data_IF_725481785067
#
_entry.id   IF_725481785067
#
_cell.length_a   1.000
_cell.length_b   1.000
_cell.length_c   1.000
_cell.angle_alpha   90.00
_cell.angle_beta   90.00
_cell.angle_gamma   90.00
#
_symmetry.space_group_name_H-M   'P 1'
#
loop_
_entity.id
_entity.type
_entity.pdbx_description
1 polymer ?
#
# COMPACT_ATOMS: atom_id res chain seq x y z
N UNK A 1 -15.23 23.25 -0.02
CA UNK A 1 -15.14 23.28 1.40
C UNK A 1 -16.34 22.26 1.74
N UNK A 2 -17.48 22.18 0.78
CA UNK A 2 -18.66 20.80 1.08
C UNK A 2 -18.37 19.15 1.04
N UNK A 3 -16.72 19.13 0.32
CA UNK A 3 -16.43 17.98 0.24
C UNK A 3 -15.61 16.90 1.49
N UNK A 4 -14.86 18.34 2.29
CA UNK A 4 -14.34 18.02 3.72
C UNK A 4 -15.41 18.13 4.86
N UNK A 5 -16.64 18.06 4.50
CA UNK A 5 -17.76 18.13 5.11
C UNK A 5 -18.24 16.48 5.28
N UNK A 6 -18.68 16.02 3.99
CA UNK A 6 -18.69 14.75 3.86
C UNK A 6 -18.27 13.70 4.33
N UNK A 7 -17.11 13.74 4.60
CA UNK A 7 -15.84 13.10 5.02
C UNK A 7 -15.94 13.10 6.67
N UNK A 8 -16.01 14.18 7.00
CA UNK A 8 -16.30 14.25 8.74
C UNK A 8 -17.95 13.76 9.00
N UNK A 9 -18.92 13.75 8.22
CA UNK A 9 -20.09 13.82 8.42
C UNK A 9 -20.56 12.40 8.16
N UNK A 10 -19.38 11.44 7.38
CA UNK A 10 -19.20 10.06 7.56
C UNK A 10 -18.40 9.29 8.78
N UNK A 11 -17.60 9.91 9.27
CA UNK A 11 -16.48 9.40 9.97
C UNK A 11 -18.18 9.58 11.37
N UNK A 12 -18.58 10.67 11.79
CA UNK A 12 -19.35 11.23 12.97
C UNK A 12 -20.72 10.18 12.57
N UNK A 13 -21.45 9.49 11.75
CA UNK A 13 -22.47 8.78 11.15
C UNK A 13 -23.76 9.16 10.93
N UNK A 14 -22.93 10.65 10.05
CA UNK A 14 -24.34 11.44 10.04
C UNK A 14 -24.89 11.02 9.11
N UNK A 15 -24.34 10.58 8.18
CA UNK A 15 -24.33 9.77 6.85
C UNK A 15 -23.69 8.56 6.32
N UNK A 16 -24.71 7.90 5.87
CA UNK A 16 -24.44 6.35 5.93
C UNK A 16 -23.24 5.90 4.67
N UNK A 17 -22.61 5.03 4.56
CA UNK A 17 -21.18 4.38 3.67
C UNK A 17 -21.80 4.48 2.25
N UNK A 18 -23.27 4.32 1.56
CA UNK A 18 -23.90 4.06 0.75
C UNK A 18 -24.63 5.58 0.07
N UNK A 19 -24.18 6.99 0.89
CA UNK A 19 -24.46 7.88 0.79
C UNK A 19 -23.07 8.52 0.44
N UNK A 20 -22.27 8.64 0.77
CA UNK A 20 -20.62 8.89 1.28
C UNK A 20 -20.00 8.35 -0.21
N UNK A 21 -20.50 6.82 -0.40
CA UNK A 21 -19.81 6.62 -1.63
C UNK A 21 -20.44 7.23 -2.98
N UNK A 22 -22.06 7.25 -2.90
CA UNK A 22 -22.60 7.87 -4.46
C UNK A 22 -22.37 9.22 -4.48
N UNK A 23 -21.73 10.05 -3.40
CA UNK A 23 -21.26 11.19 -3.62
C UNK A 23 -20.07 11.23 -4.38
N UNK A 24 -19.30 10.32 -3.95
CA UNK A 24 -17.82 10.14 -4.48
C UNK A 24 -17.34 9.07 -5.81
N UNK A 25 -18.33 8.46 -6.62
CA UNK A 25 -18.63 7.74 -7.38
C UNK A 25 -19.35 8.33 -8.47
N UNK A 26 -18.65 7.93 -10.02
CA UNK A 26 -18.73 8.08 -11.33
C UNK A 26 -20.76 7.14 -11.58
N UNK A 27 -21.41 7.82 -12.14
CA UNK A 27 -22.87 6.81 -12.73
C UNK A 27 -21.67 5.47 -13.05
N UNK A 28 -20.70 5.06 -13.53
CA UNK A 28 -20.68 3.60 -13.35
C UNK A 28 -20.17 2.96 -12.17
N UNK A 29 -20.32 3.46 -10.77
CA UNK A 29 -19.58 3.16 -9.48
C UNK A 29 -18.14 3.33 -9.10
N UNK A 30 -17.50 3.57 -10.05
CA UNK A 30 -16.48 3.67 -9.91
C UNK A 30 -15.81 5.23 -8.87
N UNK A 31 -15.00 5.16 -7.94
CA UNK A 31 -14.65 6.12 -7.20
C UNK A 31 -14.00 7.04 -8.10
N UNK A 32 -14.48 8.30 -7.81
CA UNK A 32 -13.48 9.44 -8.62
C UNK A 32 -12.09 9.53 -8.71
N UNK A 33 -11.85 9.73 -9.59
CA UNK A 33 -10.34 9.33 -9.96
C UNK A 33 -9.12 10.73 -8.85
N UNK A 34 -9.80 11.35 -8.22
CA UNK A 34 -9.36 12.36 -7.66
C UNK A 34 -10.02 12.09 -6.14
N UNK A 35 -9.49 11.53 -5.00
CA UNK A 35 -10.14 11.57 -3.33
C UNK A 35 -9.12 12.64 -2.79
N UNK A 36 -9.14 14.20 -3.10
CA UNK A 36 -8.22 14.40 -2.38
C UNK A 36 -8.49 14.34 -0.78
N UNK A 37 -9.56 13.87 0.17
CA UNK A 37 -9.47 13.88 0.88
C UNK A 37 -8.76 12.80 1.77
N UNK A 38 -8.44 11.82 0.56
CA UNK A 38 -7.09 10.55 1.42
C UNK A 38 -5.92 10.92 1.37
N UNK A 39 -5.63 12.45 0.65
CA UNK A 39 -4.30 13.15 0.90
C UNK A 39 -4.18 13.68 2.58
N UNK A 40 -5.63 14.09 2.91
CA UNK A 40 -5.67 14.88 4.36
C UNK A 40 -5.41 13.26 5.16
N UNK A 41 -5.91 11.98 5.03
CA UNK A 41 -6.16 11.05 6.05
C UNK A 41 -4.40 10.43 5.47
N UNK A 42 -4.06 10.42 4.97
CA UNK A 42 -2.41 10.01 4.66
C UNK A 42 -1.36 11.07 5.46
N UNK A 43 -1.80 12.49 5.77
CA UNK A 43 -1.05 13.19 6.79
C UNK A 43 -1.68 12.93 8.52
N UNK A 44 -2.64 12.22 8.27
CA UNK A 44 -3.05 12.12 9.99
C UNK A 44 -3.60 10.73 10.20
N UNK A 45 -3.00 9.92 10.30
CA UNK A 45 -3.20 8.75 10.79
C UNK A 45 -4.24 7.51 11.46
N UNK A 46 -4.06 9.00 12.52
CA UNK A 46 -5.22 8.45 13.98
C UNK A 46 -6.85 9.11 12.85
N UNK A 47 -6.92 9.89 11.99
CA UNK A 47 -8.08 10.01 11.40
C UNK A 47 -8.37 9.02 10.22
N UNK A 48 -7.63 8.73 9.47
CA UNK A 48 -7.52 7.30 9.15
C UNK A 48 -7.85 5.90 9.74
N UNK A 49 -7.18 6.02 10.65
CA UNK A 49 -7.51 4.65 11.23
C UNK A 49 -9.22 5.03 11.51
N UNK A 50 -9.77 6.02 11.81
CA UNK A 50 -11.41 6.55 12.35
C UNK A 50 -12.21 6.15 11.07
N UNK A 51 -11.44 6.88 9.85
CA UNK A 51 -12.04 6.52 8.60
C UNK A 51 -12.51 4.87 8.54
N UNK A 52 -11.08 4.09 8.38
CA UNK A 52 -11.29 2.68 8.37
C UNK A 52 -11.75 1.76 8.99
N UNK A 53 -12.05 2.08 9.78
CA UNK A 53 -13.02 1.55 10.99
C UNK A 53 -14.62 1.78 10.90
N UNK A 54 -14.45 2.84 10.50
CA UNK A 54 -16.20 3.71 10.64
C UNK A 54 -16.38 2.66 8.78
N UNK A 55 -16.29 2.46 8.11
CA UNK A 55 -16.21 1.66 6.78
C UNK A 55 -16.96 -0.16 7.08
N UNK A 56 -18.27 -0.67 6.21
CA UNK A 56 -17.51 -1.79 6.02
C UNK A 56 -16.45 -2.36 5.58
N UNK A 57 -16.28 -3.86 5.44
CA UNK A 57 -15.21 -4.66 4.63
C UNK A 57 -15.05 -4.32 3.50
N UNK A 58 -16.22 -4.39 2.76
CA UNK A 58 -16.35 -4.49 1.37
C UNK A 58 -15.76 -2.81 0.74
N UNK A 59 -16.17 -1.76 1.84
CA UNK A 59 -16.27 -0.39 1.78
C UNK A 59 -14.46 0.17 1.98
N UNK A 60 -13.95 -0.71 3.12
CA UNK A 60 -12.66 -0.63 3.47
C UNK A 60 -11.62 -0.86 2.28
N UNK A 61 -11.84 -2.24 1.38
CA UNK A 61 -11.35 -2.96 0.45
C UNK A 61 -11.61 -2.01 -0.63
N UNK A 62 -12.65 -1.28 -0.69
CA UNK A 62 -12.95 -0.34 -2.27
C UNK A 62 -11.73 0.85 -1.67
N UNK A 63 -11.18 1.28 -0.52
CA UNK A 63 -10.55 2.28 -0.66
C UNK A 63 -9.26 2.10 -0.70
N UNK A 64 -9.09 0.56 -0.09
CA UNK A 64 -7.33 0.21 -0.07
C UNK A 64 -7.09 0.10 -1.32
N UNK A 65 -7.98 -0.71 -2.34
CA UNK A 65 -7.65 -0.64 -3.71
C UNK A 65 -7.23 0.90 -4.76
N UNK A 66 -7.60 2.15 -3.64
CA UNK A 66 -7.47 3.10 -4.47
C UNK A 66 -6.49 3.41 -4.94
N UNK A 67 -6.11 3.99 -6.39
CA UNK A 67 -4.65 4.20 -6.56
C UNK A 67 -3.68 5.01 -5.86
N UNK A 68 -4.18 6.28 -4.87
CA UNK A 68 -3.64 7.24 -4.09
C UNK A 68 -3.41 6.27 -3.17
N UNK A 69 -3.50 5.02 -2.65
CA UNK A 69 -2.67 3.68 -1.57
C UNK A 69 -1.89 2.73 -2.25
N UNK A 70 -2.31 2.41 -3.36
CA UNK A 70 -1.49 1.81 -4.06
C UNK A 70 -0.25 2.08 -4.56
N UNK A 71 -0.01 3.29 -5.10
CA UNK A 71 0.64 4.66 -5.70
C UNK A 71 1.08 3.27 -6.99
N UNK A 72 -0.25 2.70 -7.47
CA UNK A 72 -0.12 1.96 -8.67
C UNK A 72 -1.62 1.85 -9.38
N UNK A 73 -1.67 1.77 -10.53
CA UNK A 73 -3.25 1.41 -11.70
C UNK A 73 -3.46 -0.03 -10.94
N UNK A 74 -5.06 -0.53 -10.85
CA UNK A 74 -5.21 -1.81 -11.42
C UNK A 74 -5.08 -2.38 -12.45
N UNK A 75 -4.46 -1.89 -13.45
CA UNK A 75 -3.89 -2.99 -14.79
C UNK A 75 -2.45 -2.89 -14.83
N UNK A 76 -1.71 -2.03 -13.80
CA UNK A 76 -0.46 -2.68 -13.07
C UNK A 76 -0.54 -3.77 -12.07
N UNK A 77 -1.52 -3.48 -11.33
CA UNK A 77 -1.84 -5.12 -10.32
C UNK A 77 -1.82 -6.12 -10.93
N UNK A 78 -2.52 -6.22 -12.35
CA UNK A 78 -3.21 -7.12 -13.18
C UNK A 78 -2.08 -7.91 -14.33
N UNK A 79 -0.85 -6.84 -14.38
CA UNK A 79 -0.28 -6.79 -15.69
C UNK A 79 1.55 -7.20 -14.35
N UNK A 80 1.38 -6.89 -13.16
CA UNK A 80 2.89 -7.15 -13.25
C UNK A 80 2.62 -8.01 -11.90
N UNK A 81 1.70 -8.10 -11.12
CA UNK A 81 1.35 -9.36 -9.95
C UNK A 81 0.13 -10.35 -10.14
N UNK A 82 0.06 -10.31 -11.23
CA UNK A 82 -1.10 -10.83 -11.72
C UNK A 82 -2.19 -11.38 -11.24
N UNK A 83 -2.73 -10.63 -10.65
CA UNK A 83 -4.04 -10.03 -9.61
C UNK A 83 -5.21 -10.39 -10.72
N UNK A 84 -6.08 -11.29 -10.89
CA UNK A 84 -6.87 -11.30 -11.90
C UNK A 84 -8.06 -10.32 -11.74
N UNK A 85 -8.81 -9.20 -12.55
CA UNK A 85 -9.47 -8.43 -12.80
C UNK A 85 -10.78 -8.42 -12.06
N UNK A 86 -11.49 -9.71 -12.29
CA UNK A 86 -12.25 -10.28 -11.80
C UNK A 86 -12.30 -10.41 -9.89
N UNK A 87 -11.11 -11.50 -9.59
CA UNK A 87 -10.94 -10.87 -7.88
C UNK A 87 -10.98 -9.59 -7.71
N UNK A 88 -10.24 -8.59 -8.00
CA UNK A 88 -10.51 -7.11 -7.38
C UNK A 88 -11.93 -6.63 -7.86
N UNK A 89 -12.77 -7.55 -9.04
CA UNK A 89 -14.68 -6.75 -9.43
C UNK A 89 -14.96 -7.31 -7.52
N UNK A 90 -14.62 -8.79 -7.67
CA UNK A 90 -14.94 -9.03 -6.20
C UNK A 90 -15.20 -8.68 -4.84
N UNK A 91 -13.76 -8.50 -4.71
CA UNK A 91 -13.35 -7.70 -3.46
C UNK A 91 -13.99 -6.27 -3.07
N UNK A 92 -14.06 -5.47 -4.30
CA UNK A 92 -15.24 -4.26 -4.61
C UNK A 92 -15.93 -4.38 -4.67
N UNK A 93 -16.91 -5.75 -4.36
CA UNK A 93 -18.33 -6.00 -4.11
C UNK A 93 -19.45 -5.53 -5.55
N UNK A 94 -18.39 -5.34 -6.50
CA UNK A 94 -19.19 -4.78 -7.31
C UNK A 94 -19.64 -6.15 -8.49
N UNK A 95 -19.37 -7.49 -8.02
CA UNK A 95 -20.06 -8.74 -9.09
C UNK A 95 -20.71 -9.42 -7.10
N UNK A 96 -22.35 -9.45 -7.61
CA UNK A 96 -23.00 -10.79 -7.45
C UNK A 96 -23.00 -11.32 -9.25
N UNK A 97 -21.49 -12.95 -9.02
CA UNK A 97 -21.72 -13.48 -10.25
C UNK A 97 -23.03 -13.15 -10.57
N UNK A 98 -22.98 -12.60 -12.13
CA UNK A 98 -24.26 -13.11 -13.07
C UNK A 98 -24.83 -14.67 -13.01
N UNK A 99 -25.16 -15.69 -11.98
CA UNK A 99 -25.71 -17.24 -12.63
C UNK A 99 -25.64 -16.99 -13.63
N UNK A 100 -24.98 -17.56 -14.35
CA UNK A 100 -25.01 -18.21 -15.97
C UNK A 100 -25.87 -19.32 -15.67
N UNK A 101 -27.23 -19.43 -15.38
CA UNK A 101 -28.38 -20.73 -15.30
C UNK A 101 -27.48 -21.39 -16.42
N UNK A 102 -27.30 -23.12 -16.46
CA UNK A 102 -28.06 -24.03 -16.87
C UNK A 102 -27.01 -25.21 -16.72
N UNK A 103 -26.74 -25.84 -15.82
CA UNK A 103 -26.21 -27.13 -15.91
C UNK A 103 -26.15 -27.65 -14.05
N UNK A 104 -26.85 -28.56 -13.82
CA UNK A 104 -27.19 -29.19 -12.45
C UNK A 104 -25.73 -29.50 -11.84
N UNK A 105 -25.64 -28.75 -10.24
CA UNK A 105 -24.55 -29.19 -9.72
C UNK A 105 -23.19 -29.11 -9.60
N UNK A 106 -22.65 -28.04 -9.81
CA UNK A 106 -21.67 -27.72 -9.15
C UNK A 106 -21.48 -26.65 -8.29
N UNK A 107 -21.80 -27.00 -6.86
CA UNK A 107 -21.55 -25.55 -6.16
C UNK A 107 -20.74 -24.82 -6.84
N UNK A 108 -21.14 -23.67 -7.10
CA UNK A 108 -19.27 -22.74 -7.23
C UNK A 108 -19.17 -22.34 -6.18
N UNK A 109 -18.14 -22.91 -5.51
CA UNK A 109 -17.11 -22.83 -4.79
C UNK A 109 -17.17 -21.66 -4.20
N UNK A 110 -17.59 -20.20 -3.52
CA UNK A 110 -17.44 -19.18 -2.89
C UNK A 110 -16.40 -18.45 -3.62
N UNK A 111 -16.19 -17.75 -4.51
CA UNK A 111 -14.83 -17.24 -5.04
C UNK A 111 -14.15 -16.82 -4.17
N UNK A 112 -12.94 -17.26 -3.90
CA UNK A 112 -12.46 -17.59 -2.35
C UNK A 112 -11.47 -16.67 -2.63
N UNK A 113 -11.21 -15.31 -1.95
CA UNK A 113 -9.88 -14.45 -2.52
C UNK A 113 -8.70 -15.23 -2.15
N UNK A 114 -7.83 -15.25 -2.91
CA UNK A 114 -6.54 -15.84 -2.32
C UNK A 114 -5.46 -15.07 -1.08
N UNK A 115 -5.45 -15.94 0.37
CA UNK A 115 -5.19 -15.18 1.26
C UNK A 115 -3.54 -14.27 0.78
N UNK A 116 -2.92 -14.68 -0.63
CA UNK A 116 -1.95 -14.13 -1.00
C UNK A 116 -2.03 -12.85 -1.63
N UNK A 117 -3.88 -12.57 -1.96
CA UNK A 117 -4.13 -11.25 -2.36
C UNK A 117 -4.40 -10.45 -1.53
N UNK A 118 -4.64 -10.70 0.02
CA UNK A 118 -4.67 -9.93 1.02
C UNK A 118 -3.42 -9.51 1.65
N UNK A 119 -2.06 -10.27 1.80
CA UNK A 119 -0.91 -10.49 2.11
C UNK A 119 -0.35 -8.96 1.19
N UNK A 120 -0.79 -9.55 -0.18
CA UNK A 120 -0.06 -7.92 -1.00
C UNK A 120 -0.57 -7.04 -1.02
N UNK A 121 -1.92 -6.40 -0.60
CA UNK A 121 -2.85 -5.48 0.18
C UNK A 121 -2.42 -5.10 0.96
N UNK A 122 -2.23 -5.76 2.63
CA UNK A 122 -1.38 -5.51 3.58
C UNK A 122 0.11 -4.87 2.91
N UNK A 123 0.89 -5.57 2.74
CA UNK A 123 1.96 -4.74 2.58
C UNK A 123 2.18 -3.40 1.10
N UNK A 124 1.00 -3.03 0.00
CA UNK A 124 1.02 -2.04 -0.98
C UNK A 124 0.86 -0.94 -0.06
N UNK A 125 -0.60 -1.32 1.33
CA UNK A 125 -0.98 -0.19 1.71
C UNK A 125 -0.44 -0.24 3.32
N UNK A 126 0.19 -0.69 3.45
CA UNK A 126 1.28 -0.70 4.80
C UNK A 126 0.13 -0.75 5.91
N UNK A 127 -0.52 -1.82 5.79
CA UNK A 127 -1.51 -1.93 6.95
C UNK A 127 -1.59 -3.69 7.72
N UNK A 128 -1.50 -3.92 8.68
CA UNK A 128 -1.88 -5.06 9.26
C UNK A 128 -3.04 -5.94 8.64
N UNK A 129 -2.81 -7.39 8.04
CA UNK A 129 -3.53 -8.12 7.50
C UNK A 129 -5.13 -8.36 8.36
N UNK A 130 -5.14 -8.12 9.22
CA UNK A 130 -6.47 -8.45 9.97
C UNK A 130 -7.13 -6.98 9.73
N UNK A 131 -6.79 -5.71 9.34
CA UNK A 131 -7.65 -4.85 8.91
C UNK A 131 -8.15 -4.87 7.32
N UNK A 132 -7.24 -5.45 7.08
CA UNK A 132 -7.95 -6.29 5.30
C UNK A 132 -9.28 -7.05 5.72
N UNK A 133 -9.01 -7.90 6.07
CA UNK A 133 -10.13 -9.47 6.71
C UNK A 133 -10.89 -9.32 7.06
N UNK A 134 -10.88 -8.32 8.47
CA UNK A 134 -11.77 -8.56 9.56
C UNK A 134 -12.64 -7.59 9.68
N UNK A 135 -14.00 -7.64 10.16
CA UNK A 135 -14.95 -7.16 10.65
C UNK A 135 -14.33 -5.98 11.33
N UNK A 136 -13.95 -6.42 12.39
CA UNK A 136 -13.35 -5.56 13.71
C UNK A 136 -12.19 -6.04 13.88
N UNK A 137 -11.27 -5.69 13.21
CA UNK A 137 -10.05 -6.01 13.02
C UNK A 137 -9.13 -5.07 14.59
N UNK A 138 -8.25 -6.20 15.11
CA UNK A 138 -7.41 -6.02 16.09
C UNK A 138 -6.36 -5.18 15.73
N UNK A 139 -6.03 -4.27 17.30
CA UNK A 139 -4.82 -3.50 17.27
C UNK A 139 -3.68 -4.11 17.32
N UNK A 140 -3.05 -5.12 16.89
CA UNK A 140 -2.04 -5.23 16.73
C UNK A 140 -1.19 -5.20 15.58
N UNK A 141 0.09 -4.98 15.63
CA UNK A 141 0.67 -4.94 14.42
C UNK A 141 1.79 -6.23 14.39
N UNK A 142 1.61 -6.78 13.24
CA UNK A 142 2.19 -8.09 12.89
C UNK A 142 3.21 -7.69 11.25
N UNK A 143 4.25 -8.59 11.14
CA UNK A 143 4.94 -9.06 9.87
C UNK A 143 4.73 -10.13 9.63
N UNK A 144 3.51 -11.10 9.64
CA UNK A 144 2.94 -12.48 9.63
C UNK A 144 2.97 -12.57 7.87
N UNK A 145 2.06 -11.13 7.51
CA UNK A 145 2.45 -11.35 6.01
C UNK A 145 3.22 -11.07 5.19
N UNK A 146 4.22 -10.81 5.15
CA UNK A 146 5.76 -10.82 4.26
C UNK A 146 5.67 -12.62 4.29
N UNK A 147 6.20 -13.49 5.39
CA UNK A 147 6.24 -14.72 5.62
C UNK A 147 5.49 -15.57 4.74
N UNK A 148 4.35 -14.92 3.77
CA UNK A 148 3.25 -15.50 2.84
C UNK A 148 3.97 -15.10 1.21
N UNK A 149 4.49 -14.26 1.43
CA UNK A 149 4.29 -13.64 -0.17
C UNK A 149 5.88 -12.73 -0.37
N UNK A 150 6.53 -12.66 0.49
CA UNK A 150 7.90 -11.51 0.30
C UNK A 150 9.10 -12.46 -0.44
N UNK A 151 9.55 -11.87 -0.82
CA UNK A 151 11.14 -12.28 -1.75
C UNK A 151 12.61 -12.34 -0.56
N UNK A 152 12.96 -13.52 -0.05
CA UNK A 152 13.48 -13.58 0.71
C UNK A 152 15.37 -13.69 -0.16
N UNK A 153 16.02 -13.01 -0.07
CA UNK A 153 16.72 -12.17 -0.59
C UNK A 153 17.99 -11.78 0.50
N UNK A 154 19.38 -12.59 0.35
CA UNK A 154 20.32 -12.03 0.74
C UNK A 154 20.41 -10.58 0.30
N UNK A 155 22.01 -10.10 1.33
CA UNK A 155 22.34 -9.13 1.20
C UNK A 155 22.89 -8.28 -0.85
N UNK A 156 23.65 -9.20 -1.12
CA UNK A 156 23.69 -9.21 -2.38
C UNK A 156 23.15 -8.91 -3.53
N UNK A 157 21.82 -9.59 -3.03
CA UNK A 157 20.64 -10.43 -4.03
C UNK A 157 19.85 -8.50 -3.81
N UNK A 158 19.48 -8.29 -2.68
CA UNK A 158 18.78 -6.98 -2.23
C UNK A 158 19.57 -6.26 -3.26
N UNK A 159 21.22 -5.50 -3.26
CA UNK A 159 21.47 -4.77 -3.66
C UNK A 159 21.62 -4.62 -5.51
N UNK A 160 21.41 -6.01 -5.87
CA UNK A 160 21.26 -6.01 -6.97
C UNK A 160 19.43 -5.78 -7.61
N UNK A 161 19.12 -6.43 -6.82
CA UNK A 161 17.76 -5.73 -7.21
C UNK A 161 17.16 -4.69 -7.05
N UNK A 162 17.64 -3.96 -6.22
CA UNK A 162 17.48 -2.15 -6.13
C UNK A 162 17.73 -1.34 -7.29
N UNK A 163 19.36 -1.66 -7.87
CA UNK A 163 20.03 -1.53 -9.08
C UNK A 163 19.10 -2.04 -10.18
N UNK A 164 18.70 -2.89 -10.54
CA UNK A 164 18.65 -3.55 -11.29
C UNK A 164 17.21 -2.69 -11.80
N UNK A 165 16.29 -2.80 -10.78
CA UNK A 165 14.52 -2.70 -11.05
C UNK A 165 15.03 -0.74 -10.75
N UNK A 166 15.71 0.09 -10.54
CA UNK A 166 15.50 1.40 -10.83
C UNK A 166 16.27 1.77 -12.11
N UNK A 167 17.17 0.90 -12.43
CA UNK A 167 17.18 1.22 -14.30
C UNK A 167 15.98 0.54 -14.86
N UNK A 168 15.44 -0.03 -14.54
CA UNK A 168 14.30 -0.91 -15.50
C UNK A 168 13.28 0.47 -15.45
N UNK A 169 13.11 1.01 -14.07
CA UNK A 169 12.16 2.33 -14.38
C UNK A 169 12.43 3.52 -14.85
N UNK A 170 13.61 4.04 -14.33
CA UNK A 170 14.10 4.73 -15.97
C UNK A 170 13.80 4.79 -17.17
N UNK A 171 14.21 3.62 -17.48
CA UNK A 171 14.31 2.74 -19.10
C UNK A 171 12.66 2.73 -19.45
N UNK A 172 12.20 2.29 -18.79
CA UNK A 172 10.63 2.12 -19.36
C UNK A 172 9.75 3.76 -20.20
N UNK A 173 9.80 3.16 -21.74
CA UNK A 173 9.40 3.82 -22.50
C UNK A 173 7.90 3.87 -22.40
N UNK A 174 6.99 2.73 -21.50
CA UNK A 174 5.55 3.07 -21.51
C UNK A 174 5.22 4.30 -21.00
N UNK A 175 4.14 4.32 -21.83
CA UNK A 175 3.21 6.04 -21.08
C UNK A 175 3.79 5.78 -19.61
N UNK A 176 4.44 7.00 -19.16
CA UNK A 176 4.87 7.06 -17.74
C UNK A 176 3.56 7.87 -17.26
N UNK A 177 2.80 7.51 -16.39
CA UNK A 177 1.36 7.80 -15.82
C UNK A 177 1.68 9.18 -15.59
N UNK A 178 1.21 10.58 -16.22
CA UNK A 178 1.53 11.76 -16.64
C UNK A 178 0.69 12.56 -15.44
N UNK A 179 -0.06 12.26 -14.81
CA UNK A 179 -1.16 13.01 -13.62
C UNK A 179 0.06 14.17 -12.98
N UNK A 180 -0.24 15.38 -13.25
CA UNK A 180 0.36 16.29 -12.14
C UNK A 180 0.14 15.86 -10.87
N UNK A 181 1.34 15.84 -10.05
CA UNK A 181 1.48 15.59 -8.48
C UNK A 181 1.24 14.20 -7.95
N UNK A 182 1.26 13.50 -9.01
CA UNK A 182 1.20 12.13 -8.45
C UNK A 182 2.56 11.33 -8.91
N UNK A 183 3.46 10.74 -7.85
CA UNK A 183 4.47 10.24 -8.12
C UNK A 183 4.17 8.45 -7.92
N UNK A 184 3.99 8.18 -9.51
CA UNK A 184 3.69 6.70 -9.79
C UNK A 184 5.01 5.74 -9.62
N UNK A 185 4.45 4.39 -8.59
CA UNK A 185 5.33 3.20 -8.32
C UNK A 185 5.53 2.80 -9.25
N UNK A 186 7.01 2.28 -10.35
CA UNK A 186 7.21 1.67 -10.57
C UNK A 186 6.70 -0.22 -10.40
N UNK A 187 7.31 -0.27 -9.31
CA UNK A 187 7.28 -1.65 -8.53
C UNK A 187 7.49 -1.48 -6.88
N UNK A 188 6.02 -1.93 -6.23
CA UNK A 188 6.40 -3.08 -4.47
C UNK A 188 6.67 -3.28 -4.53
N UNK A 189 7.44 -3.82 -3.23
CA UNK A 189 7.15 -5.22 -2.60
C UNK A 189 7.58 -5.77 -1.12
N UNK A 190 7.10 -6.90 -0.80
CA UNK A 190 8.02 -7.24 0.63
C UNK A 190 9.07 -7.96 0.42
N UNK A 191 10.13 -7.66 0.74
CA UNK A 191 11.71 -8.28 1.34
C UNK A 191 11.39 -8.51 2.27
N UNK A 192 12.45 -9.88 2.70
CA UNK A 192 12.57 -10.11 3.94
C UNK A 192 14.28 -10.55 3.38
N UNK A 193 14.95 -9.46 4.52
CA UNK A 193 16.20 -9.69 3.85
C UNK A 193 17.20 -10.21 4.49
N UNK A 194 17.92 -11.06 4.43
CA UNK A 194 18.53 -12.09 5.27
C UNK A 194 20.06 -11.87 5.62
N UNK A 195 20.77 -11.61 6.76
CA UNK A 195 21.85 -11.29 6.88
C UNK A 195 22.26 -12.86 7.79
N UNK A 196 22.23 -13.57 7.95
CA UNK A 196 22.43 -14.79 8.52
C UNK A 196 20.78 -15.40 8.89
N UNK A 197 21.34 -16.77 9.29
CA UNK A 197 20.11 -17.89 9.67
C UNK A 197 18.90 -17.21 10.15
N UNK A 198 19.46 -16.53 11.01
CA UNK A 198 19.26 -15.78 12.64
C UNK A 198 18.50 -14.51 12.56
N UNK A 199 19.05 -13.74 11.45
CA UNK A 199 18.70 -12.54 11.87
C UNK A 199 18.02 -11.93 10.35
N UNK A 200 16.67 -11.27 10.35
CA UNK A 200 15.58 -11.34 9.06
C UNK A 200 15.27 -10.01 9.38
N UNK A 201 15.39 -9.00 8.47
CA UNK A 201 14.61 -7.79 7.99
C UNK A 201 13.34 -7.84 7.30
N UNK A 202 12.47 -7.43 8.25
CA UNK A 202 11.05 -7.14 6.75
C UNK A 202 11.10 -5.36 6.28
N UNK A 203 10.89 -5.59 5.10
CA UNK A 203 10.98 -4.28 4.18
C UNK A 203 9.96 -4.52 3.06
N UNK A 204 8.99 -3.02 3.04
CA UNK A 204 8.62 -2.73 2.46
C UNK A 204 9.46 -2.12 1.07
N UNK A 205 9.47 -2.09 0.08
CA UNK A 205 10.36 -1.22 -1.10
C UNK A 205 9.46 -0.61 -2.09
N UNK A 206 9.33 0.47 -2.38
CA UNK A 206 8.34 0.96 -2.90
C UNK A 206 9.66 1.54 -4.24
N UNK A 207 9.53 1.65 -5.46
CA UNK A 207 10.49 1.95 -6.70
C UNK A 207 10.20 3.20 -7.33
N UNK A 208 10.06 3.82 -7.86
CA UNK A 208 9.54 5.34 -8.57
C UNK A 208 9.43 4.66 -9.94
N UNK A 209 8.74 5.41 -11.07
CA UNK A 209 9.00 5.47 -12.34
C UNK A 209 9.44 6.03 -12.73
N UNK A 210 10.08 7.29 -12.31
CA UNK A 210 11.02 8.43 -12.05
C UNK A 210 12.46 7.90 -11.76
N UNK A 211 12.59 6.95 -10.98
CA UNK A 211 13.52 6.92 -10.29
C UNK A 211 13.88 6.68 -8.84
N UNK A 212 14.89 6.62 -8.06
CA UNK A 212 15.06 6.50 -6.37
C UNK A 212 13.98 5.69 -5.73
N UNK A 213 13.99 5.36 -4.30
CA UNK A 213 13.11 4.52 -3.70
C UNK A 213 13.16 4.49 -2.41
N UNK A 214 12.11 4.22 -2.00
CA UNK A 214 11.21 4.67 -0.62
C UNK A 214 11.40 2.87 0.43
N UNK A 215 12.20 2.66 1.39
CA UNK A 215 12.48 1.73 2.16
C UNK A 215 11.81 1.96 3.47
N UNK A 216 10.51 0.72 3.85
CA UNK A 216 10.13 0.99 5.30
C UNK A 216 10.26 -0.30 5.87
N UNK A 217 10.65 0.03 7.11
CA UNK A 217 10.94 -1.21 7.94
C UNK A 217 10.20 -1.80 8.65
N UNK A 218 9.93 -3.24 8.58
CA UNK A 218 8.38 -3.37 9.27
C UNK A 218 9.26 -4.57 10.46
N UNK A 219 8.80 -4.07 11.57
CA UNK A 219 9.26 -4.88 12.66
C UNK A 219 8.37 -5.48 14.01
N UNK A 220 8.01 -6.34 14.54
CA UNK A 220 6.92 -6.16 15.33
C UNK A 220 7.33 -5.61 16.93
N UNK A 221 8.50 -5.17 16.93
CA UNK A 221 8.89 -4.34 18.48
C UNK A 221 9.32 -3.27 17.97
N UNK A 222 9.29 -2.50 17.02
CA UNK A 222 9.84 -1.65 16.49
C UNK A 222 11.73 -1.38 16.47
N UNK A 223 11.96 -2.40 16.35
CA UNK A 223 13.57 -2.22 16.64
C UNK A 223 14.57 -1.51 15.04
N UNK A 224 15.43 -0.39 16.04
CA UNK A 224 15.97 0.96 15.46
C UNK A 224 17.17 -0.02 14.74
N UNK A 225 17.66 -0.91 15.32
CA UNK A 225 19.12 -1.10 14.87
C UNK A 225 18.91 -1.79 13.30
N UNK A 226 17.99 -2.48 12.93
CA UNK A 226 17.81 -3.08 11.61
C UNK A 226 17.73 -1.51 10.81
N UNK A 227 16.88 -0.55 10.83
CA UNK A 227 16.99 0.95 10.40
C UNK A 227 18.68 1.41 10.11
N UNK A 228 19.38 1.15 11.40
CA UNK A 228 20.34 2.03 11.28
C UNK A 228 22.07 1.16 9.82
N UNK A 229 22.05 -0.14 10.41
CA UNK A 229 22.29 -0.95 9.38
C UNK A 229 21.95 -1.19 8.19
N UNK A 230 20.33 -0.79 7.78
CA UNK A 230 20.41 -0.37 6.72
C UNK A 230 20.57 0.73 5.74
N UNK A 231 20.63 1.93 6.90
CA UNK A 231 20.98 3.39 6.61
C UNK A 231 22.65 2.98 6.04
N UNK A 232 22.91 2.99 6.59
CA UNK A 232 24.64 2.18 6.53
C UNK A 232 25.03 1.91 4.25
N UNK A 233 24.36 0.70 4.64
CA UNK A 233 24.25 -0.02 3.84
C UNK A 233 24.33 0.96 2.01
N UNK A 234 22.77 1.78 2.25
CA UNK A 234 22.03 2.63 1.53
C UNK A 234 22.89 3.73 0.77
N UNK A 235 24.02 4.47 1.76
CA UNK A 235 24.32 5.20 1.34
C UNK A 235 25.20 5.09 0.16
N UNK A 236 25.84 3.96 -0.12
CA UNK A 236 25.89 4.04 -1.77
C UNK A 236 25.34 4.25 -2.79
N UNK A 237 23.89 4.65 -2.42
CA UNK A 237 22.79 4.68 -4.08
C UNK A 237 22.61 5.83 -4.10
N UNK A 238 23.07 7.40 -2.91
CA UNK A 238 22.94 8.22 -3.52
C UNK A 238 22.30 9.04 -2.15
N UNK A 239 21.88 10.50 -2.36
CA UNK A 239 21.33 11.46 -1.13
C UNK A 239 20.55 10.79 -0.75
N UNK A 240 20.61 9.88 0.79
CA UNK A 240 19.59 9.86 1.65
C UNK A 240 18.55 10.86 2.44
N UNK A 241 17.57 10.42 2.51
CA UNK A 241 16.26 11.20 3.60
C UNK A 241 15.79 10.16 4.25
N UNK A 242 15.90 10.37 5.38
CA UNK A 242 15.22 9.14 7.01
C UNK A 242 14.58 10.15 7.29
N UNK A 243 13.00 9.20 7.84
CA UNK A 243 12.23 9.90 8.62
C UNK A 243 11.10 8.21 8.91
N UNK A 244 10.27 8.48 9.47
CA UNK A 244 9.15 7.64 9.79
C UNK A 244 8.14 7.25 9.55
N UNK A 245 7.05 6.78 8.85
CA UNK A 245 5.50 6.89 9.06
C UNK A 245 5.18 6.25 9.87
N UNK A 246 3.77 6.88 10.24
CA UNK A 246 2.95 6.47 11.16
C UNK A 246 2.15 5.47 11.10
N UNK A 247 1.61 4.55 11.70
CA UNK A 247 0.50 3.54 11.49
C UNK A 247 -0.64 3.33 12.11
N UNK A 248 -1.49 3.50 11.41
CA UNK A 248 -3.21 2.89 11.34
C UNK A 248 -2.69 2.67 13.38
N UNK A 249 -2.05 1.87 13.89
CA UNK A 249 -2.09 1.20 14.86
C UNK A 249 -1.00 2.24 16.13
N UNK A 250 -2.12 2.21 16.70
CA UNK A 250 -1.46 3.92 17.94
C UNK A 250 -0.03 3.53 18.58
N UNK A 251 1.05 4.54 18.41
CA UNK A 251 1.80 4.54 18.87
C UNK A 251 3.12 3.57 17.75
N UNK A 252 2.60 3.19 16.77
CA UNK A 252 3.02 2.31 16.11
C UNK A 252 3.75 2.86 14.95
N UNK A 253 5.42 3.20 14.49
CA UNK A 253 5.68 3.96 13.53
C UNK A 253 6.69 2.68 12.91
N UNK A 254 6.60 3.02 11.67
CA UNK A 254 7.49 2.19 10.79
C UNK A 254 8.74 3.37 9.84
N UNK A 255 10.31 2.90 10.56
CA UNK A 255 11.16 3.50 10.06
C UNK A 255 11.53 3.61 8.42
N UNK A 256 11.81 4.73 8.14
CA UNK A 256 11.26 4.85 6.68
C UNK A 256 13.55 5.53 5.86
N UNK A 257 13.89 5.00 4.79
CA UNK A 257 15.19 5.32 4.34
C UNK A 257 14.71 5.64 2.68
N UNK A 258 14.83 7.11 2.23
CA UNK A 258 14.38 7.19 0.95
C UNK A 258 15.88 7.56 0.13
N UNK A 259 15.50 6.91 -0.94
CA UNK A 259 17.09 7.06 -1.59
C UNK A 259 16.52 8.04 -2.95
N UNK A 260 17.18 8.91 -2.99
CA UNK A 260 16.44 10.04 -4.45
C UNK A 260 17.36 9.40 -5.30
N UNK A 261 16.99 9.18 -6.52
CA UNK A 261 17.93 9.50 -7.37
C UNK A 261 18.46 10.40 -8.04
N UNK A 262 19.46 10.35 -8.42
CA UNK A 262 20.57 11.37 -8.87
C UNK A 262 20.06 12.42 -10.20
N UNK A 263 19.53 11.52 -10.66
CA UNK A 263 19.15 12.30 -11.92
C UNK A 263 17.48 13.40 -12.26
N UNK A 264 16.78 12.49 -11.09
CA UNK A 264 15.68 13.60 -11.09
C UNK A 264 14.97 13.75 -9.23
N UNK A 265 14.34 14.86 -9.47
CA UNK A 265 13.68 15.31 -8.11
C UNK A 265 12.30 14.34 -7.76
N UNK A 266 12.58 13.05 -6.56
CA UNK A 266 12.10 12.41 -6.00
C UNK A 266 10.91 13.36 -5.14
N UNK A 267 9.80 14.05 -4.78
CA UNK A 267 9.47 14.80 -3.95
C UNK A 267 8.95 13.20 -3.37
N UNK A 268 9.21 13.93 -1.45
CA UNK A 268 8.88 13.01 -1.18
C UNK A 268 7.81 12.28 -0.08
N UNK A 269 7.44 11.41 -0.45
CA UNK A 269 5.68 11.04 0.48
C UNK A 269 5.33 12.14 1.42
N UNK A 270 3.93 12.50 1.42
CA UNK A 270 3.45 13.62 2.00
C UNK A 270 3.40 12.93 3.76
N UNK A 271 3.18 11.64 3.74
CA UNK A 271 3.26 11.04 4.76
C UNK A 271 4.79 10.72 6.35
N UNK A 272 6.14 11.37 5.62
CA UNK A 272 7.06 10.97 5.92
C UNK A 272 6.89 12.26 6.88
N UNK A 273 7.68 11.54 8.11
CA UNK A 273 7.72 12.80 9.45
C UNK A 273 9.49 12.57 9.25
N UNK A 274 10.08 14.03 9.69
CA UNK A 274 11.36 13.81 10.12
C UNK A 274 11.33 13.08 11.73
N UNK A 275 12.62 12.64 11.80
CA UNK A 275 13.36 12.15 13.17
C UNK A 275 13.12 13.54 13.80
N UNK A 276 12.63 13.89 14.58
CA UNK A 276 12.82 14.93 15.77
C UNK A 276 14.78 14.76 15.88
N UNK A 277 15.52 15.69 15.74
CA UNK A 277 16.74 15.78 16.03
C UNK A 277 16.87 16.57 17.83
N UNK A 278 16.77 15.63 18.72
CA UNK A 278 17.39 16.35 20.27
C UNK A 278 18.45 17.20 20.11
#
# INVERSE_FOLDING_TARGET
MEEQSAFKDFIEGKITEETFFSKKTDNAGRLSIDFEELDLLKNNMNLFRKFLLALSLKGRIRILLHYQLLGMTHESLTDKYGIPKDQLRVLKGQHDPKEKYKGEIRTIIKNNIPNDLYAALAIFTRLPEPWIREKVPNSFWSVAHFEKIADFLSLDEFLVYLNETEKKALKSKKEKHRRPNNQWVFDIRGVILQFNSKHKIYLRIAIYELGGFVIEVFSEKNEIYDFIILQEILLGFGPIQTGYFETIIKKRLNPVIICKSRSQILNTPIELKPFITL
#
